data_IF_096364196392
#
_entry.id   IF_096364196392
#
_cell.length_a   1.000
_cell.length_b   1.000
_cell.length_c   1.000
_cell.angle_alpha   90.00
_cell.angle_beta   90.00
_cell.angle_gamma   90.00
#
_symmetry.space_group_name_H-M   'P 1'
#
loop_
_entity.id
_entity.type
_entity.pdbx_description
1 polymer ?
#
# COMPACT_ATOMS: atom_id res chain seq x y z
N UNK A 1 7.67 49.61 12.21
CA UNK A 1 6.48 50.78 11.32
C UNK A 1 6.80 51.37 10.31
N UNK A 2 6.29 50.87 9.35
CA UNK A 2 6.43 51.28 7.98
C UNK A 2 5.17 51.27 7.22
N UNK A 3 3.77 51.96 7.41
CA UNK A 3 2.82 51.78 6.62
C UNK A 3 2.56 52.82 5.11
N UNK A 4 2.49 51.88 4.13
CA UNK A 4 1.94 52.90 3.16
C UNK A 4 0.46 51.88 2.08
N UNK A 5 -0.28 52.55 2.40
CA UNK A 5 -1.85 52.14 1.71
C UNK A 5 -1.51 52.57 -0.05
N UNK A 6 -2.66 51.12 -0.53
CA UNK A 6 -3.16 51.67 -1.57
C UNK A 6 -3.89 50.31 -2.28
N UNK A 7 -4.95 50.07 -2.10
CA UNK A 7 -6.65 50.35 -2.73
C UNK A 7 -6.46 49.59 -4.31
N UNK A 8 -6.84 48.72 -4.25
CA UNK A 8 -7.68 47.71 -5.22
C UNK A 8 -8.39 48.55 -6.47
N UNK A 9 -8.55 47.90 -7.72
CA UNK A 9 -9.97 47.49 -8.67
C UNK A 9 -10.07 46.57 -8.53
N UNK A 10 -11.15 46.04 -8.06
CA UNK A 10 -11.76 44.31 -8.76
C UNK A 10 -12.52 44.72 -10.11
N UNK A 11 -12.33 43.39 -10.65
CA UNK A 11 -12.90 43.07 -11.56
C UNK A 11 -12.45 41.38 -12.53
N UNK A 12 -12.80 40.37 -11.91
CA UNK A 12 -13.43 39.44 -12.49
C UNK A 12 -13.01 39.10 -14.01
N UNK A 13 -12.53 37.64 -14.19
CA UNK A 13 -12.88 37.07 -15.30
C UNK A 13 -12.96 35.41 -14.90
N UNK A 14 -13.58 34.97 -14.15
CA UNK A 14 -13.68 33.26 -14.74
C UNK A 14 -13.82 32.71 -16.64
N UNK A 15 -12.50 32.24 -16.47
CA UNK A 15 -12.62 31.04 -18.10
C UNK A 15 -12.35 29.72 -17.45
N UNK A 16 -13.27 29.10 -17.00
CA UNK A 16 -13.37 27.72 -17.09
C UNK A 16 -12.92 27.66 -18.81
N UNK A 17 -11.62 26.66 -19.02
CA UNK A 17 -11.95 25.75 -19.97
C UNK A 17 -11.91 24.56 -19.34
N UNK A 18 -12.82 24.37 -19.96
CA UNK A 18 -13.70 23.01 -20.42
C UNK A 18 -12.22 22.19 -21.10
N UNK A 19 -12.31 20.98 -20.31
CA UNK A 19 -11.71 19.54 -20.39
C UNK A 19 -12.96 19.14 -21.47
N UNK A 20 -12.71 19.15 -23.56
CA UNK A 20 -13.45 18.11 -24.40
C UNK A 20 -11.99 17.24 -24.05
N UNK A 21 -12.22 15.56 -23.36
CA UNK A 21 -11.41 14.77 -23.39
C UNK A 21 -12.53 13.68 -24.57
N UNK A 22 -11.91 13.56 -25.60
CA UNK A 22 -12.40 12.80 -26.15
C UNK A 22 -11.99 11.71 -25.85
N UNK A 23 -13.54 10.60 -25.45
CA UNK A 23 -13.19 8.99 -25.80
C UNK A 23 -12.35 8.43 -26.39
N UNK A 24 -11.01 7.46 -26.07
CA UNK A 24 -10.51 6.87 -26.96
C UNK A 24 -9.81 5.88 -26.33
N UNK A 25 -10.69 4.37 -26.73
CA UNK A 25 -9.35 3.14 -26.62
C UNK A 25 -9.56 2.72 -25.06
N UNK A 26 -10.79 1.75 -24.84
CA UNK A 26 -11.20 0.70 -24.35
C UNK A 26 -9.53 -0.20 -23.72
N UNK A 27 -9.45 -0.45 -22.23
CA UNK A 27 -9.39 -1.63 -22.33
C UNK A 27 -10.21 -1.67 -21.12
N UNK A 28 -11.32 -2.31 -20.87
CA UNK A 28 -11.88 -3.08 -19.74
C UNK A 28 -11.02 -3.04 -18.41
N UNK A 29 -10.91 -2.31 -17.69
CA UNK A 29 -10.64 -1.72 -16.45
C UNK A 29 -12.04 -1.87 -15.60
N UNK A 30 -11.95 -2.82 -14.77
CA UNK A 30 -12.85 -3.29 -13.72
C UNK A 30 -12.82 -2.11 -13.08
N UNK A 31 -14.43 -1.37 -13.14
CA UNK A 31 -14.53 -0.37 -12.11
C UNK A 31 -14.12 -0.62 -10.51
N UNK A 32 -13.51 -0.32 -10.09
CA UNK A 32 -12.80 -0.52 -8.57
C UNK A 32 -14.60 0.13 -8.18
N UNK A 33 -15.25 -0.89 -7.44
CA UNK A 33 -16.18 -0.41 -6.46
C UNK A 33 -15.83 0.65 -5.74
N UNK A 34 -15.73 1.93 -5.88
CA UNK A 34 -16.68 2.31 -4.44
C UNK A 34 -17.15 1.94 -3.48
N UNK A 35 -16.20 0.57 -3.01
CA UNK A 35 -16.83 -0.15 -1.20
C UNK A 35 -16.86 0.53 -0.16
N UNK A 36 -17.26 0.99 1.01
CA UNK A 36 -16.54 1.55 2.10
C UNK A 36 -15.07 0.54 2.49
N UNK A 37 -14.26 1.37 2.71
CA UNK A 37 -12.95 0.99 2.70
C UNK A 37 -12.95 -0.06 4.23
N UNK A 38 -12.79 -1.82 4.16
CA UNK A 38 -12.61 -2.62 4.31
C UNK A 38 -13.82 -3.26 4.32
N UNK A 39 -14.50 -3.52 3.15
CA UNK A 39 -15.74 -4.50 2.89
C UNK A 39 -15.59 -5.05 1.43
N UNK A 40 -14.42 -5.12 1.42
CA UNK A 40 -13.69 -5.39 -0.16
C UNK A 40 -13.28 -6.57 -0.33
N UNK A 41 -12.40 -7.19 -1.26
CA UNK A 41 -12.11 -8.58 -1.61
C UNK A 41 -10.95 -7.85 -2.53
N UNK A 42 -9.35 -7.92 -2.03
CA UNK A 42 -8.47 -7.75 -3.11
C UNK A 42 -8.02 -8.96 -3.89
N UNK A 43 -7.32 -8.55 -5.43
CA UNK A 43 -6.61 -9.62 -5.81
C UNK A 43 -5.18 -9.85 -4.76
N UNK A 44 -4.44 -11.20 -5.08
CA UNK A 44 -3.78 -11.33 -4.50
C UNK A 44 -2.29 -10.89 -4.63
N UNK A 45 -2.03 -10.14 -5.86
CA UNK A 45 -0.96 -9.41 -6.05
C UNK A 45 -0.64 -7.79 -5.41
N UNK A 46 -2.24 -7.37 -5.52
CA UNK A 46 -2.28 -5.89 -4.52
C UNK A 46 -2.53 -6.07 -3.06
N UNK A 47 -3.01 -7.18 -2.93
CA UNK A 47 -2.92 -7.39 -1.42
C UNK A 47 -1.66 -7.78 -0.75
N UNK A 48 -0.61 -8.90 -1.41
CA UNK A 48 0.84 -8.79 -1.46
C UNK A 48 1.09 -7.87 -1.26
N UNK A 49 1.38 -6.92 -2.24
CA UNK A 49 1.92 -5.77 -2.69
C UNK A 49 2.05 -4.98 -1.68
N UNK A 50 0.91 -4.53 -0.77
CA UNK A 50 0.47 -3.21 0.25
C UNK A 50 1.45 -4.10 1.43
N UNK A 51 1.29 -5.56 1.74
CA UNK A 51 2.20 -5.90 2.82
C UNK A 51 3.54 -5.96 2.57
N UNK A 52 3.65 -6.25 1.70
CA UNK A 52 5.50 -6.58 1.19
C UNK A 52 5.83 -4.72 1.46
N UNK A 53 5.02 -4.07 0.88
CA UNK A 53 5.51 -1.92 1.49
C UNK A 53 5.60 -1.87 2.80
N UNK A 54 4.31 -2.45 3.56
CA UNK A 54 4.52 -1.88 4.75
C UNK A 54 5.55 -2.30 5.66
N UNK A 55 6.15 -3.68 5.48
CA UNK A 55 7.32 -4.28 5.92
C UNK A 55 8.54 -3.48 5.58
N UNK A 56 8.62 -3.16 4.13
CA UNK A 56 9.79 -2.52 4.06
C UNK A 56 9.62 -0.49 4.76
N UNK A 57 9.06 -0.60 4.73
CA UNK A 57 8.19 0.68 5.64
C UNK A 57 8.45 0.79 6.60
N UNK A 58 9.05 -0.45 7.29
CA UNK A 58 9.23 -0.74 8.83
C UNK A 58 10.64 -0.82 8.56
N UNK A 59 11.06 -1.60 8.18
CA UNK A 59 12.39 -1.77 8.04
C UNK A 59 13.28 -0.43 7.56
N UNK A 60 12.69 0.57 6.64
CA UNK A 60 13.46 2.06 6.82
C UNK A 60 13.54 2.74 7.91
N UNK A 61 11.76 2.56 8.75
CA UNK A 61 11.87 3.57 10.14
C UNK A 61 12.98 2.68 10.95
N UNK A 62 13.13 1.35 11.07
CA UNK A 62 13.95 0.33 11.64
C UNK A 62 15.48 1.04 11.87
N UNK A 63 15.69 1.54 10.68
CA UNK A 63 17.54 1.73 9.91
C UNK A 63 18.15 0.34 9.71
N UNK A 64 17.22 -0.42 8.84
CA UNK A 64 18.03 -1.66 8.45
C UNK A 64 17.97 -1.54 7.27
N UNK A 65 17.39 -0.53 6.06
CA UNK A 65 17.89 -0.04 4.71
C UNK A 65 18.63 0.50 4.49
N UNK A 66 19.94 0.39 3.78
CA UNK A 66 21.36 1.48 3.50
C UNK A 66 22.28 0.20 3.43
N UNK A 67 23.40 0.94 2.79
CA UNK A 67 24.59 0.39 2.72
C UNK A 67 25.23 -0.16 3.76
N UNK A 68 25.74 -1.43 3.81
CA UNK A 68 26.10 -2.17 5.43
C UNK A 68 24.80 -2.79 6.66
N UNK A 69 23.89 -2.07 5.73
CA UNK A 69 22.79 -2.72 6.79
C UNK A 69 22.25 -3.94 6.09
N UNK A 70 20.61 -4.70 7.33
CA UNK A 70 20.16 -5.58 6.43
C UNK A 70 20.18 -6.17 4.92
N UNK A 71 19.16 -4.76 4.70
CA UNK A 71 18.98 -4.65 3.19
C UNK A 71 19.78 -3.41 2.24
N UNK A 72 20.48 -3.79 1.69
CA UNK A 72 21.00 -2.68 0.84
C UNK A 72 20.74 -1.31 0.14
N UNK A 73 19.20 -1.93 -0.25
CA UNK A 73 18.16 -0.65 -0.85
C UNK A 73 17.14 -1.20 -0.84
N UNK A 74 15.73 -0.12 -0.46
CA UNK A 74 14.60 -0.67 -0.66
C UNK A 74 13.55 -1.75 -1.78
N UNK A 75 14.72 -1.61 -2.90
CA UNK A 75 14.42 -2.62 -3.80
C UNK A 75 14.52 -4.00 -3.57
N UNK A 76 15.99 -4.08 -2.44
CA UNK A 76 16.46 -5.21 -2.59
C UNK A 76 15.54 -5.65 -0.89
N UNK A 77 15.36 -4.91 -0.21
CA UNK A 77 13.89 -5.04 0.64
C UNK A 77 12.86 -5.86 0.10
N UNK A 78 12.37 -5.45 -0.86
CA UNK A 78 10.90 -5.81 -0.90
C UNK A 78 11.26 -7.28 -2.29
N UNK A 79 12.03 -7.09 -3.10
CA UNK A 79 12.81 -8.84 -3.40
C UNK A 79 12.50 -9.82 -2.62
N UNK A 80 13.23 -9.26 -1.37
CA UNK A 80 13.83 -10.91 -0.10
C UNK A 80 12.41 -10.73 0.94
N UNK A 81 11.79 -9.83 1.00
CA UNK A 81 10.03 -9.83 1.26
C UNK A 81 9.44 -10.69 0.02
N UNK A 82 9.18 -10.35 -0.87
CA UNK A 82 8.27 -11.04 -1.84
C UNK A 82 9.34 -12.59 -1.91
N UNK A 83 9.59 -12.99 -1.93
CA UNK A 83 10.23 -14.21 -2.10
C UNK A 83 10.03 -15.12 -1.09
N UNK A 84 10.49 -14.58 0.41
CA UNK A 84 10.09 -15.17 1.68
C UNK A 84 8.80 -15.08 1.74
N UNK A 85 7.55 -14.37 1.06
CA UNK A 85 6.13 -14.37 1.27
C UNK A 85 5.55 -15.44 0.38
N UNK A 86 6.10 -15.27 -1.30
CA UNK A 86 5.98 -16.51 -1.56
C UNK A 86 6.12 -17.70 -1.61
N UNK A 87 7.43 -17.91 -0.65
CA UNK A 87 7.80 -19.81 -0.14
C UNK A 87 6.98 -20.08 0.86
N UNK A 88 6.17 -19.09 1.68
CA UNK A 88 5.56 -19.13 2.74
C UNK A 88 3.99 -19.35 2.33
N UNK A 89 3.57 -19.00 0.99
CA UNK A 89 2.35 -19.24 0.70
C UNK A 89 1.45 -19.13 -0.19
N UNK A 90 2.90 -19.65 -1.28
CA UNK A 90 2.95 -19.98 -2.44
C UNK A 90 2.57 -18.80 -3.46
N UNK A 91 2.45 -18.67 -5.24
CA UNK A 91 2.24 -17.44 -6.27
C UNK A 91 1.04 -17.55 -6.10
N UNK A 92 -0.32 -18.19 -6.01
CA UNK A 92 -1.95 -17.99 -5.95
C UNK A 92 -2.15 -18.09 -4.17
N UNK A 93 -2.51 -17.44 -3.52
CA UNK A 93 -2.20 -18.04 -2.05
C UNK A 93 -4.20 -18.18 -1.47
N UNK A 94 -4.87 -17.10 -2.29
CA UNK A 94 -6.28 -16.73 -1.98
C UNK A 94 -6.63 -17.32 -2.86
N UNK A 95 -7.32 -18.00 -3.48
CA UNK A 95 -8.17 -18.42 -5.17
C UNK A 95 -9.35 -17.56 -5.04
N UNK A 96 -10.37 -17.47 -3.88
CA UNK A 96 -11.17 -16.63 -3.86
C UNK A 96 -10.81 -15.41 -3.28
N UNK A 97 -9.63 -14.64 -3.84
CA UNK A 97 -9.10 -13.32 -3.06
C UNK A 97 -8.74 -13.10 -1.52
N UNK A 98 -8.50 -11.88 -1.63
CA UNK A 98 -7.81 -11.62 0.16
C UNK A 98 -9.43 -10.33 0.95
N UNK A 99 -9.45 -10.70 1.83
CA UNK A 99 -10.08 -10.16 2.67
C UNK A 99 -9.66 -8.46 2.99
N UNK A 100 -10.02 -7.53 2.28
CA UNK A 100 -9.53 -6.01 2.64
C UNK A 100 -9.07 -5.75 4.00
N UNK A 101 -10.39 -6.38 4.49
CA UNK A 101 -9.68 -5.49 6.01
C UNK A 101 -8.68 -6.73 6.63
N UNK A 102 -8.48 -7.39 7.07
CA UNK A 102 -8.03 -8.62 7.13
C UNK A 102 -6.42 -7.70 6.44
N UNK A 103 -6.07 -7.73 5.58
CA UNK A 103 -4.89 -6.85 4.98
C UNK A 103 -4.65 -5.41 5.70
N UNK A 104 -5.20 -4.90 5.78
CA UNK A 104 -5.31 -3.37 6.52
C UNK A 104 -4.92 -3.82 8.00
N UNK A 105 -5.35 -4.77 8.58
CA UNK A 105 -5.28 -5.13 9.66
C UNK A 105 -3.73 -5.77 10.18
N UNK A 106 -3.61 -6.76 9.32
CA UNK A 106 -2.46 -7.25 9.29
C UNK A 106 -1.18 -5.81 8.89
N UNK A 107 -1.35 -5.06 7.94
CA UNK A 107 -0.30 -3.25 7.61
C UNK A 107 -0.07 -2.94 9.03
N UNK A 108 -1.43 -2.54 9.59
CA UNK A 108 -1.59 -1.87 10.81
C UNK A 108 -0.39 -2.43 11.98
N UNK A 109 -0.85 -3.57 12.28
CA UNK A 109 -0.31 -4.64 12.94
C UNK A 109 1.50 -4.64 12.48
N UNK A 110 2.08 -5.04 11.29
CA UNK A 110 3.36 -5.00 10.80
C UNK A 110 4.20 -3.35 11.20
N UNK A 111 2.76 -2.48 11.00
CA UNK A 111 3.72 -1.23 11.27
C UNK A 111 3.95 -0.66 12.87
N UNK A 112 2.95 -1.28 13.68
CA UNK A 112 3.17 -1.35 15.13
C UNK A 112 4.48 -2.31 15.77
N UNK A 113 5.38 -3.25 15.12
CA UNK A 113 5.92 -4.47 15.15
C UNK A 113 7.12 -3.29 15.39
N UNK A 114 7.55 -3.92 16.81
CA UNK A 114 9.15 -3.50 17.51
C UNK A 114 9.86 -3.60 16.40
N UNK A 115 11.43 -2.83 16.24
CA UNK A 115 12.34 -3.28 15.79
C UNK A 115 12.95 -4.12 16.31
N UNK A 116 12.92 -5.34 15.67
CA UNK A 116 13.86 -6.65 16.50
C UNK A 116 14.49 -6.84 14.94
N UNK A 117 15.63 -7.78 15.44
CA UNK A 117 16.45 -8.22 14.04
C UNK A 117 15.60 -9.64 13.42
N UNK A 118 15.39 -10.12 14.04
CA UNK A 118 14.65 -11.15 14.01
C UNK A 118 12.80 -11.59 13.53
N UNK A 119 12.19 -10.40 13.29
CA UNK A 119 10.92 -9.80 12.98
C UNK A 119 10.73 -10.14 11.90
N UNK A 120 11.43 -11.26 11.10
CA UNK A 120 11.16 -12.00 9.46
C UNK A 120 9.79 -12.45 9.36
N UNK A 121 9.32 -12.90 10.25
CA UNK A 121 8.06 -14.29 9.76
C UNK A 121 6.94 -13.47 10.04
N UNK A 122 6.01 -13.09 8.28
CA UNK A 122 4.91 -12.77 8.35
C UNK A 122 4.01 -13.97 9.25
N UNK A 123 4.21 -15.32 9.29
CA UNK A 123 3.70 -16.21 10.32
C UNK A 123 3.55 -15.79 11.34
N UNK A 124 4.56 -15.09 12.13
CA UNK A 124 4.48 -14.34 13.33
C UNK A 124 3.15 -13.42 13.98
N UNK A 125 2.84 -12.56 13.10
CA UNK A 125 1.68 -12.05 13.28
C UNK A 125 0.79 -12.57 12.29
N UNK A 126 0.28 -13.00 13.62
CA UNK A 126 -1.71 -13.45 13.86
C UNK A 126 -2.61 -13.12 12.59
N UNK A 127 -2.61 -11.75 12.74
CA UNK A 127 -3.26 -11.58 11.28
C UNK A 127 -2.91 -11.68 10.12
N UNK A 128 -2.00 -11.47 9.47
CA UNK A 128 -0.95 -11.80 8.43
C UNK A 128 -1.21 -13.25 7.99
N UNK A 129 -1.20 -14.44 8.87
CA UNK A 129 -1.67 -15.91 8.14
C UNK A 129 -2.01 -16.01 6.96
N UNK A 130 -2.00 -16.68 6.68
CA UNK A 130 -2.52 -17.52 5.31
C UNK A 130 -4.06 -17.34 5.48
N UNK A 131 -5.08 -18.22 6.52
CA UNK A 131 -6.39 -18.39 6.78
C UNK A 131 -6.48 -17.30 7.39
N UNK A 132 -6.12 -16.26 7.71
CA UNK A 132 -6.36 -15.22 8.68
C UNK A 132 -6.46 -14.13 7.38
N UNK A 133 -6.07 -14.02 5.94
CA UNK A 133 -6.37 -13.22 4.97
C UNK A 133 -6.97 -13.98 3.91
N UNK A 134 -7.10 -14.50 3.69
CA UNK A 134 -7.94 -16.08 2.07
C UNK A 134 -9.58 -15.49 2.53
N UNK A 135 -9.91 -15.32 1.57
CA UNK A 135 -11.32 -15.33 1.57
C UNK A 135 -11.70 -16.80 1.72
N UNK A 136 -12.46 -17.41 2.66
CA UNK A 136 -12.91 -18.99 2.42
C UNK A 136 -13.74 -19.05 1.36
N UNK A 137 -13.54 -20.40 1.25
CA UNK A 137 -14.11 -21.33 0.07
C UNK A 137 -15.82 -21.78 0.79
#
# INVERSE_FOLDING_TARGET
>A
MNKTLALIPACLLLVAAGCKREDTGEPRSATTTTGAPGMGTLANEEGMGRIIEARCDREVACDNVGEGKKYVTRERCRKDIRAATVAELGPNPCPNGLREERINACISEVRGEKCSVSGDDLAKVAVCRHAAICVPK
#
